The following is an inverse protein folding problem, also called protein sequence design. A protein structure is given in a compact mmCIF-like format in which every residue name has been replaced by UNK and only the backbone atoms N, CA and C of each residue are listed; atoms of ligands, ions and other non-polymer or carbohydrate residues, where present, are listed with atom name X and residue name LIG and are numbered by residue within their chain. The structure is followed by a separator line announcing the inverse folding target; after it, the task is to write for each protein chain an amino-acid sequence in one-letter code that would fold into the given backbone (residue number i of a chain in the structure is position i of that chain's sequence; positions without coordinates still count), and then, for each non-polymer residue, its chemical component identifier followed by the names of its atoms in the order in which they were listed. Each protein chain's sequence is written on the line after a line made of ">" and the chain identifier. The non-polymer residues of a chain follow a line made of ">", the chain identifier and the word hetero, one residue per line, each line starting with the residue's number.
data_IF_571188279199
#
_entry.id   IF_571188279199
#
_cell.length_a   1.000
_cell.length_b   1.000
_cell.length_c   1.000
_cell.angle_alpha   90.00
_cell.angle_beta   90.00
_cell.angle_gamma   90.00
#
_symmetry.space_group_name_H-M   'P 1'
#
loop_
_entity.id
_entity.type
_entity.pdbx_description
1 polymer ?
#
# COMPACT_ATOMS: atom_id res chain seq x y z
N UNK A 1 -28.76 28.82 -12.99
CA UNK A 1 -28.96 27.35 -13.01
C UNK A 1 -27.42 26.91 -12.83
N UNK A 2 -26.84 26.00 -11.22
CA UNK A 2 -25.86 25.80 -10.71
C UNK A 2 -25.38 24.51 -11.86
N UNK A 3 -24.27 24.79 -12.40
CA UNK A 3 -23.31 24.02 -13.13
C UNK A 3 -23.33 22.89 -12.75
N UNK A 4 -23.81 21.69 -12.19
CA UNK A 4 -23.12 20.46 -11.53
C UNK A 4 -22.16 19.82 -11.80
N UNK A 5 -20.55 20.57 -11.81
CA UNK A 5 -19.09 20.12 -12.01
C UNK A 5 -18.70 19.03 -11.15
N UNK A 6 -18.60 17.67 -11.66
CA UNK A 6 -17.77 16.83 -10.94
C UNK A 6 -16.32 16.84 -11.15
N UNK A 7 -16.20 18.47 -10.03
CA UNK A 7 -14.50 18.52 -9.73
C UNK A 7 -14.91 18.78 -8.17
N UNK A 8 -13.72 19.27 -7.28
CA UNK A 8 -13.42 19.24 -6.09
C UNK A 8 -13.35 21.44 -5.59
N UNK A 9 -14.23 21.58 -6.87
CA UNK A 9 -14.31 23.12 -6.39
C UNK A 9 -12.84 23.86 -6.65
N UNK A 10 -13.29 25.27 -7.04
CA UNK A 10 -12.09 26.32 -6.96
C UNK A 10 -11.05 26.46 -6.34
N UNK A 11 -11.20 26.47 -4.74
CA UNK A 11 -10.57 26.14 -3.69
C UNK A 11 -9.70 25.16 -4.14
N UNK A 12 -9.73 23.90 -4.71
CA UNK A 12 -9.06 23.11 -4.73
C UNK A 12 -8.62 22.78 -6.01
N UNK A 13 -8.26 23.88 -6.97
CA UNK A 13 -7.82 24.11 -8.20
C UNK A 13 -9.07 23.40 -9.58
N UNK A 14 -10.05 23.48 -8.89
CA UNK A 14 -10.94 22.42 -9.61
C UNK A 14 -10.51 20.79 -10.39
N UNK A 15 -9.82 20.16 -8.91
CA UNK A 15 -9.15 19.03 -9.38
C UNK A 15 -10.13 17.74 -9.85
N UNK A 16 -10.05 17.18 -10.91
CA UNK A 16 -10.67 16.26 -11.64
C UNK A 16 -10.87 15.05 -10.67
N UNK A 17 -12.08 14.01 -10.81
CA UNK A 17 -11.70 12.74 -10.34
C UNK A 17 -11.22 11.38 -11.31
N UNK A 18 -10.09 10.63 -10.37
CA UNK A 18 -9.47 9.58 -11.15
C UNK A 18 -9.93 8.62 -11.47
N UNK A 19 -10.38 7.85 -12.35
CA UNK A 19 -11.01 6.62 -12.70
C UNK A 19 -10.36 5.57 -11.12
N UNK A 20 -10.97 4.71 -11.70
CA UNK A 20 -10.33 3.98 -10.03
C UNK A 20 -10.31 3.06 -11.02
N UNK A 21 -9.48 2.58 -11.92
CA UNK A 21 -8.42 0.95 -12.51
C UNK A 21 -8.11 0.32 -11.12
N UNK A 22 -7.74 -0.56 -11.76
CA UNK A 22 -7.41 -2.01 -10.61
C UNK A 22 -5.85 -1.60 -10.19
N UNK A 23 -5.00 -0.66 -10.43
CA UNK A 23 -3.85 -0.51 -10.51
C UNK A 23 -3.83 0.80 -9.78
N UNK A 24 -4.92 1.63 -9.83
CA UNK A 24 -4.75 2.70 -9.13
C UNK A 24 -5.54 2.42 -7.22
N UNK A 25 -6.54 1.04 -7.68
CA UNK A 25 -7.26 0.01 -6.00
C UNK A 25 -5.70 -0.19 -5.72
N UNK A 26 -4.99 -1.09 -5.79
CA UNK A 26 -3.87 -1.61 -5.47
C UNK A 26 -3.05 -0.59 -4.91
N UNK A 27 -2.62 0.35 -5.39
CA UNK A 27 -1.73 1.20 -4.82
C UNK A 27 -2.48 2.25 -3.78
N UNK A 28 -3.20 2.33 -3.93
CA UNK A 28 -4.62 3.07 -2.55
C UNK A 28 -3.98 2.03 -1.36
N UNK A 29 -5.13 0.91 -1.62
CA UNK A 29 -4.95 -0.40 -0.51
C UNK A 29 -2.97 -0.48 0.04
N UNK A 30 -2.32 -0.46 -0.73
CA UNK A 30 -1.19 -0.33 -0.34
C UNK A 30 -1.01 1.04 0.69
N UNK A 31 -0.96 2.23 0.44
CA UNK A 31 -0.96 3.00 1.44
C UNK A 31 -1.79 3.10 2.32
N UNK A 32 -2.89 2.40 2.33
CA UNK A 32 -3.51 2.03 3.41
C UNK A 32 -3.00 1.40 4.35
N UNK A 33 -2.46 0.60 3.97
CA UNK A 33 -1.63 -0.64 4.47
C UNK A 33 0.24 -0.23 4.81
N UNK A 34 0.53 0.87 4.65
CA UNK A 34 2.37 1.03 5.25
C UNK A 34 2.57 0.65 6.60
N UNK A 35 2.07 1.12 7.35
CA UNK A 35 2.30 0.19 8.35
C UNK A 35 2.86 -0.80 8.77
N UNK A 36 2.33 -1.88 7.55
CA UNK A 36 2.85 -3.13 7.71
C UNK A 36 3.68 -3.41 6.79
N UNK A 37 4.18 -2.27 6.02
CA UNK A 37 5.43 -3.01 5.17
C UNK A 37 6.70 -3.05 5.53
N UNK A 38 7.40 -1.96 6.40
CA UNK A 38 8.42 -1.78 6.89
C UNK A 38 8.08 -1.94 8.44
N UNK A 39 8.50 -3.11 9.04
CA UNK A 39 8.56 -2.93 10.96
C UNK A 39 9.32 -1.99 11.56
N UNK A 40 10.03 -1.19 10.92
CA UNK A 40 10.80 0.13 11.15
C UNK A 40 10.20 1.43 11.32
N UNK A 41 9.06 1.04 10.57
CA UNK A 41 8.14 2.84 10.14
C UNK A 41 7.00 2.87 10.64
N UNK A 42 6.57 3.45 12.00
CA UNK A 42 5.41 3.78 12.39
C UNK A 42 4.96 5.18 12.16
N UNK A 43 3.61 4.61 11.45
CA UNK A 43 2.98 6.28 10.66
C UNK A 43 1.45 6.23 11.38
N UNK A 44 0.83 7.22 12.05
CA UNK A 44 -0.60 7.24 12.24
C UNK A 44 -1.17 7.07 11.44
N UNK A 45 -2.51 5.94 11.85
CA UNK A 45 -3.61 5.48 11.69
C UNK A 45 -3.94 6.40 10.23
N UNK A 46 -4.42 5.55 9.04
CA UNK A 46 -4.68 5.85 7.48
C UNK A 46 -6.37 6.41 7.75
N UNK A 47 -6.46 7.86 7.06
CA UNK A 47 -8.13 8.16 7.21
C UNK A 47 -8.70 7.23 6.25
N UNK A 48 -9.94 7.22 5.86
CA UNK A 48 -10.82 6.99 4.59
C UNK A 48 -10.29 7.78 3.17
N UNK A 49 -10.01 6.55 1.95
CA UNK A 49 -9.54 7.92 0.93
C UNK A 49 -11.02 8.60 0.57
N UNK A 50 -10.36 9.66 -0.17
CA UNK A 50 -11.37 10.80 -0.85
C UNK A 50 -11.31 10.40 -1.78
N UNK A 51 -12.99 11.71 -2.50
CA UNK A 51 -13.30 11.11 -3.46
C UNK A 51 -12.60 11.88 -4.84
N UNK A 52 -11.56 12.45 -4.62
CA UNK A 52 -11.14 12.82 -5.73
C UNK A 52 -9.36 12.32 -5.00
N UNK A 53 -8.64 11.94 -6.28
CA UNK A 53 -7.23 11.25 -5.83
C UNK A 53 -6.63 11.69 -6.99
N UNK A 54 -5.59 12.35 -7.29
CA UNK A 54 -4.51 12.09 -8.19
C UNK A 54 -3.36 11.72 -8.31
N UNK A 55 -2.79 10.81 -9.11
CA UNK A 55 -1.01 10.46 -8.92
C UNK A 55 -0.21 11.11 -9.87
N UNK A 56 1.05 11.14 -9.16
CA UNK A 56 1.89 12.22 -9.50
C UNK A 56 3.30 11.31 -9.35
N UNK A 57 4.40 12.05 -10.33
CA UNK A 57 5.78 11.84 -9.84
C UNK A 57 6.16 12.70 -9.63
N UNK A 58 7.37 12.65 -8.40
CA UNK A 58 7.91 13.55 -7.84
C UNK A 58 8.89 13.78 -8.73
N UNK A 59 9.18 15.58 -8.94
CA UNK A 59 10.77 15.88 -9.64
C UNK A 59 11.51 16.00 -8.72
N UNK A 60 12.87 15.52 -8.92
CA UNK A 60 13.84 15.83 -7.88
C UNK A 60 14.70 16.81 -8.41
N UNK A 61 15.01 17.86 -6.82
CA UNK A 61 15.68 18.97 -6.96
C UNK A 61 17.15 19.05 -7.56
N UNK A 62 17.51 19.94 -8.29
CA UNK A 62 18.77 19.81 -9.34
C UNK A 62 20.09 19.73 -8.10
N UNK A 63 19.77 19.82 -6.89
CA UNK A 63 20.58 19.83 -5.65
C UNK A 63 20.96 18.67 -5.37
N UNK A 64 20.33 17.29 -5.15
CA UNK A 64 20.24 15.74 -4.91
C UNK A 64 20.50 15.17 -5.67
N UNK A 65 21.80 15.05 -6.26
CA UNK A 65 21.84 14.33 -7.28
C UNK A 65 22.45 12.37 -6.98
N UNK A 66 22.76 12.40 -6.11
CA UNK A 66 23.86 11.00 -5.51
C UNK A 66 22.90 10.34 -4.53
N UNK A 67 21.83 11.12 -3.79
CA UNK A 67 21.53 10.21 -2.21
C UNK A 67 19.97 10.23 -2.47
N UNK A 68 18.97 11.07 -3.25
CA UNK A 68 17.80 10.97 -3.35
C UNK A 68 17.11 10.49 -4.35
N UNK A 69 18.00 10.59 -5.46
CA UNK A 69 17.31 10.55 -6.99
C UNK A 69 17.37 8.84 -7.39
N UNK A 70 16.53 8.39 -8.14
CA UNK A 70 16.28 7.13 -8.67
C UNK A 70 17.03 6.96 -9.86
N UNK A 71 17.41 6.01 -10.12
CA UNK A 71 17.96 5.74 -11.56
C UNK A 71 17.03 5.22 -12.39
N UNK A 72 16.94 5.32 -13.55
CA UNK A 72 15.81 4.79 -14.52
C UNK A 72 15.34 3.50 -14.35
N UNK A 73 16.63 2.44 -13.72
CA UNK A 73 15.75 0.91 -13.87
C UNK A 73 15.46 0.88 -12.79
N UNK A 74 15.59 1.91 -11.22
CA UNK A 74 14.67 1.66 -10.26
C UNK A 74 12.94 2.26 -10.51
N UNK A 75 13.24 3.32 -11.18
CA UNK A 75 11.82 3.66 -11.57
C UNK A 75 11.04 2.73 -12.65
N UNK A 76 9.72 2.77 -11.81
CA UNK A 76 8.30 2.02 -12.24
C UNK A 76 7.32 2.91 -12.15
N UNK A 77 6.18 2.15 -13.13
CA UNK A 77 5.22 2.93 -13.48
C UNK A 77 4.00 3.15 -12.39
N UNK A 78 4.02 2.58 -11.20
CA UNK A 78 3.09 1.83 -10.30
C UNK A 78 3.67 2.11 -8.92
N UNK A 79 3.48 2.41 -7.63
CA UNK A 79 3.85 2.05 -6.65
C UNK A 79 4.38 0.86 -5.64
N UNK A 80 2.83 -0.19 -6.40
CA UNK A 80 3.16 -1.51 -5.78
C UNK A 80 4.30 -2.22 -6.66
N UNK A 81 4.63 -1.83 -8.04
CA UNK A 81 5.95 -1.88 -8.34
C UNK A 81 7.16 -1.75 -8.37
N UNK A 82 7.44 -0.32 -7.36
CA UNK A 82 8.53 -0.24 -7.31
C UNK A 82 8.62 -0.82 -5.38
N UNK A 83 7.69 -0.88 -4.32
CA UNK A 83 7.74 -1.35 -3.47
C UNK A 83 8.22 -3.23 -3.57
N UNK A 84 7.48 -3.93 -4.59
CA UNK A 84 7.57 -5.38 -4.94
C UNK A 84 9.18 -5.83 -5.91
N UNK A 85 9.87 -4.05 -6.98
CA UNK A 85 11.06 -4.31 -6.74
C UNK A 85 12.30 -4.49 -5.74
N UNK A 86 11.76 -3.62 -4.86
CA UNK A 86 12.39 -3.71 -3.38
C UNK A 86 12.65 -5.17 -2.65
N UNK A 87 13.91 -5.49 -2.78
CA UNK A 87 14.22 -6.92 -1.84
C UNK A 87 13.96 -7.04 -0.49
N UNK A 88 14.27 -5.79 0.07
CA UNK A 88 14.24 -6.00 1.57
C UNK A 88 12.87 -5.80 2.11
N UNK A 89 11.93 -4.98 1.54
CA UNK A 89 10.41 -5.19 1.38
C UNK A 89 9.53 -6.46 1.27
N UNK A 90 10.38 -6.94 0.04
CA UNK A 90 9.84 -8.52 -0.88
C UNK A 90 10.39 -9.62 0.35
N UNK A 91 11.61 -9.35 1.15
CA UNK A 91 12.16 -10.52 2.22
C UNK A 91 11.24 -10.57 3.37
N UNK A 92 10.89 -9.07 3.97
CA UNK A 92 10.21 -9.21 5.08
C UNK A 92 9.00 -9.54 4.95
N UNK A 93 7.90 -9.42 3.48
CA UNK A 93 6.65 -9.60 3.69
C UNK A 93 6.69 -11.37 3.48
N UNK A 94 8.04 -11.88 2.40
CA UNK A 94 7.54 -13.55 2.56
C UNK A 94 7.86 -13.90 4.19
N UNK A 95 8.52 -13.32 4.72
CA UNK A 95 9.53 -14.09 5.59
C UNK A 95 7.92 -14.25 7.03
N UNK A 96 7.49 -12.57 6.92
CA UNK A 96 6.30 -12.84 8.12
C UNK A 96 4.81 -13.69 7.63
N UNK A 97 4.82 -13.64 6.51
CA UNK A 97 3.55 -14.38 5.74
C UNK A 97 3.86 -15.63 5.98
N UNK A 98 4.94 -16.34 5.81
CA UNK A 98 5.18 -17.50 5.74
C UNK A 98 4.64 -18.02 7.79
N UNK A 99 5.62 -16.99 8.35
CA UNK A 99 5.47 -17.17 10.00
C UNK A 99 4.39 -17.61 9.62
N UNK A 100 3.10 -16.63 9.80
CA UNK A 100 1.41 -16.24 9.82
C UNK A 100 0.83 -17.65 9.85
N UNK A 101 1.61 -18.43 8.39
CA UNK A 101 0.73 -19.43 7.99
C UNK A 101 0.96 -20.56 8.51
N UNK A 102 2.41 -20.25 9.56
CA UNK A 102 2.67 -21.64 9.96
C UNK A 102 1.79 -21.66 11.65
N UNK A 103 1.78 -20.05 11.91
CA UNK A 103 1.04 -20.09 13.51
C UNK A 103 -0.80 -20.53 13.40
N UNK A 104 -1.31 -19.92 11.83
CA UNK A 104 -2.36 -20.28 11.80
C UNK A 104 -2.80 -22.10 11.41
N UNK A 105 -1.70 -22.47 10.58
CA UNK A 105 -1.71 -23.52 10.56
C UNK A 105 -1.65 -24.75 12.01
N UNK A 106 -0.87 -24.52 12.67
CA UNK A 106 -0.44 -24.78 14.15
C UNK A 106 -2.22 -24.27 14.71
N UNK A 107 -2.49 -23.35 15.25
CA UNK A 107 -3.83 -22.83 15.26
C UNK A 107 -4.74 -24.03 15.42
N UNK A 108 -4.91 -23.92 13.58
CA UNK A 108 -5.67 -25.44 13.70
C UNK A 108 -6.10 -26.82 13.65
N UNK A 109 -4.53 -27.11 14.45
CA UNK A 109 -4.68 -28.57 14.27
C UNK A 109 -4.54 -28.51 15.90
N UNK A 110 -3.87 -27.93 16.86
CA UNK A 110 -4.18 -27.36 18.40
C UNK A 110 -5.91 -27.19 18.34
N UNK A 111 -6.93 -26.86 17.48
CA UNK A 111 -8.37 -26.66 17.48
C UNK A 111 -8.70 -28.04 17.42
N UNK A 112 -8.59 -28.76 16.39
CA UNK A 112 -9.05 -29.65 15.37
C UNK A 112 -8.24 -30.88 17.10
N UNK A 113 -7.43 -30.65 17.83
CA UNK A 113 -6.86 -31.99 18.44
C UNK A 113 -8.00 -31.79 19.76
N UNK A 114 -7.92 -30.08 20.44
CA UNK A 114 -9.06 -30.20 21.35
C UNK A 114 -10.71 -30.82 21.40
N UNK A 115 -10.78 -30.99 20.12
CA UNK A 115 -12.46 -31.12 19.93
C UNK A 115 -12.78 -32.36 19.85
N UNK A 116 -11.13 -33.19 19.02
CA UNK A 116 -11.14 -34.96 19.18
C UNK A 116 -10.83 -35.10 20.95
N UNK A 117 -10.29 -34.23 22.07
CA UNK A 117 -10.26 -34.97 23.09
C UNK A 117 -11.57 -34.95 24.13
N UNK A 118 -12.59 -33.47 23.85
CA UNK A 118 -13.74 -33.58 24.04
C UNK A 118 -15.10 -34.54 23.84
N UNK A 119 -14.56 -35.11 22.90
CA UNK A 119 -15.60 -36.08 22.16
C UNK A 119 -15.23 -37.69 23.20
N UNK A 120 -14.26 -37.86 23.69
CA UNK A 120 -14.03 -38.99 24.51
C UNK A 120 -14.60 -38.72 25.83
#
# INVERSE_FOLDING_TARGET
>A
KRVITNDAGSNWFNMKPAAMTEDLKKDIALIRSRNYLDPKRFYKSSDPTGKFVQVGTVIEGPTEFFSSRLTKKQRRGNLVDEIMADPASADYAKNKYKRMQQEQTAKSLQRRRGRRGARK
#
